data_IF_917009160579
#
_entry.id   IF_917009160579
#
_cell.length_a   1.000
_cell.length_b   1.000
_cell.length_c   1.000
_cell.angle_alpha   90.00
_cell.angle_beta   90.00
_cell.angle_gamma   90.00
#
_symmetry.space_group_name_H-M   'P 1'
#
loop_
_entity.id
_entity.type
_entity.pdbx_description
1 polymer ?
#
# COMPACT_ATOMS: atom_id res chain seq x y z
N UNK A 1 -29.48 -0.50 -0.24
CA UNK A 1 -28.85 0.03 -0.81
C UNK A 1 -27.26 -0.66 -1.12
N UNK A 2 -27.12 -1.23 -1.95
CA UNK A 2 -26.09 -2.70 -2.46
C UNK A 2 -25.07 -1.98 -2.54
N UNK A 3 -24.26 -1.60 -1.93
CA UNK A 3 -22.54 -0.69 -2.83
C UNK A 3 -22.08 -1.54 -3.07
N UNK A 4 -21.66 -1.41 -4.58
CA UNK A 4 -20.97 -2.03 -5.46
C UNK A 4 -19.41 -2.02 -5.14
N UNK A 5 -18.54 -2.71 -4.73
CA UNK A 5 -17.43 -2.50 -4.32
C UNK A 5 -16.43 -1.81 -5.73
N UNK A 6 -15.99 -0.74 -5.34
CA UNK A 6 -15.42 0.14 -6.33
C UNK A 6 -14.10 -0.32 -6.95
N UNK A 7 -13.74 -0.82 -8.37
CA UNK A 7 -12.71 -1.34 -8.75
C UNK A 7 -11.27 -0.57 -8.98
N UNK A 8 -10.85 -0.74 -8.01
CA UNK A 8 -9.60 0.05 -7.24
C UNK A 8 -8.46 -0.46 -8.91
N UNK A 9 -8.39 0.68 -9.64
CA UNK A 9 -7.13 0.45 -11.01
C UNK A 9 -5.93 0.00 -10.17
N UNK A 10 -5.61 -1.35 -10.73
CA UNK A 10 -4.37 -1.96 -10.24
C UNK A 10 -3.39 -1.07 -10.74
N UNK A 11 -2.83 0.02 -10.24
CA UNK A 11 -1.66 0.90 -10.89
C UNK A 11 -0.72 -0.37 -10.51
N UNK A 12 -0.08 -0.80 -11.64
CA UNK A 12 0.85 -1.36 -12.07
C UNK A 12 2.41 -0.17 -11.84
N UNK A 13 3.28 -0.23 -10.78
CA UNK A 13 4.39 0.48 -10.20
C UNK A 13 5.32 -0.09 -10.59
N UNK A 14 6.38 -0.19 -11.38
CA UNK A 14 7.65 -0.43 -11.52
C UNK A 14 8.76 0.48 -11.03
N UNK A 15 9.06 -0.38 -9.88
CA UNK A 15 10.49 -0.04 -9.16
C UNK A 15 11.70 0.14 -10.46
N UNK A 16 12.07 1.10 -10.64
CA UNK A 16 13.19 1.15 -11.95
C UNK A 16 14.69 0.75 -11.21
N UNK A 17 14.78 1.16 -9.84
CA UNK A 17 16.12 0.74 -9.60
C UNK A 17 15.94 -0.78 -9.55
N UNK A 18 14.89 -0.90 -8.71
CA UNK A 18 14.79 -2.93 -8.71
C UNK A 18 14.74 -3.33 -9.99
N UNK A 19 14.41 -2.68 -11.15
CA UNK A 19 14.28 -3.26 -12.36
C UNK A 19 16.06 -3.33 -13.05
N UNK A 20 16.67 -2.45 -12.91
CA UNK A 20 18.19 -1.98 -13.36
C UNK A 20 18.88 -3.11 -12.55
N UNK A 21 18.44 -3.15 -11.15
CA UNK A 21 19.18 -4.25 -10.27
C UNK A 21 18.87 -5.59 -10.20
N UNK A 22 17.89 -6.60 -11.25
CA UNK A 22 17.21 -7.05 -11.64
C UNK A 22 17.90 -7.62 -13.32
N UNK A 23 18.14 -6.66 -14.08
CA UNK A 23 18.38 -6.46 -15.72
C UNK A 23 20.24 -6.78 -15.57
N UNK A 24 20.79 -5.99 -14.35
CA UNK A 24 22.31 -6.40 -14.18
C UNK A 24 22.85 -7.44 -13.96
N UNK A 25 21.98 -8.04 -12.96
CA UNK A 25 22.47 -9.62 -12.70
C UNK A 25 21.62 -10.99 -13.58
N UNK A 26 21.22 -10.12 -14.60
CA UNK A 26 20.74 -11.36 -15.61
C UNK A 26 21.89 -11.31 -16.72
N UNK A 27 22.58 -12.35 -16.54
CA UNK A 27 23.75 -12.79 -17.20
C UNK A 27 23.78 -12.50 -18.76
N UNK A 28 23.76 -11.85 -19.00
CA UNK A 28 24.18 -11.34 -20.45
C UNK A 28 25.42 -12.27 -20.82
N UNK A 29 25.05 -13.55 -21.11
CA UNK A 29 26.00 -14.25 -21.66
C UNK A 29 26.29 -13.89 -22.92
N UNK A 30 27.87 -14.75 -23.26
CA UNK A 30 28.15 -14.10 -24.69
C UNK A 30 27.45 -15.43 -25.52
N UNK A 31 26.59 -15.41 -26.26
CA UNK A 31 25.67 -15.85 -27.24
C UNK A 31 26.65 -16.12 -28.42
N UNK A 32 26.94 -17.36 -28.79
CA UNK A 32 27.97 -17.72 -30.08
C UNK A 32 26.50 -17.99 -30.89
N UNK A 33 26.19 -17.32 -32.09
CA UNK A 33 25.22 -17.19 -33.40
C UNK A 33 25.78 -18.30 -33.68
N UNK A 34 25.35 -19.62 -34.73
CA UNK A 34 26.21 -20.19 -35.48
C UNK A 34 25.18 -20.33 -36.60
N UNK A 35 23.57 -20.53 -36.26
CA UNK A 35 22.54 -20.62 -37.33
C UNK A 35 21.66 -19.65 -36.74
N UNK A 36 20.50 -19.82 -37.50
CA UNK A 36 19.22 -18.91 -36.81
C UNK A 36 18.42 -19.15 -36.21
N UNK A 37 18.80 -20.47 -35.95
CA UNK A 37 17.75 -21.19 -34.51
C UNK A 37 18.19 -20.73 -33.19
N UNK A 38 19.93 -19.74 -33.65
CA UNK A 38 20.65 -20.26 -32.00
C UNK A 38 20.13 -18.40 -31.71
N UNK A 39 19.59 -17.64 -32.90
CA UNK A 39 19.60 -16.06 -33.26
C UNK A 39 18.30 -16.21 -32.44
N UNK A 40 16.81 -16.97 -32.70
CA UNK A 40 15.44 -16.90 -32.64
C UNK A 40 15.56 -17.48 -30.77
N UNK A 41 16.09 -18.23 -30.66
CA UNK A 41 16.49 -18.62 -28.93
C UNK A 41 16.98 -17.52 -28.23
N UNK A 42 17.75 -17.08 -28.65
CA UNK A 42 18.74 -15.58 -28.21
C UNK A 42 17.46 -14.63 -27.92
N UNK A 43 16.91 -14.35 -28.35
CA UNK A 43 15.78 -13.46 -28.97
C UNK A 43 14.92 -13.67 -27.70
N UNK A 44 14.04 -14.68 -27.49
CA UNK A 44 13.12 -15.63 -26.68
C UNK A 44 14.21 -15.61 -25.26
N UNK A 45 15.35 -15.82 -24.90
CA UNK A 45 15.31 -15.83 -23.72
C UNK A 45 15.79 -14.60 -22.99
N UNK A 46 16.18 -13.31 -24.07
CA UNK A 46 16.55 -12.19 -23.95
C UNK A 46 15.27 -11.33 -23.38
N UNK A 47 14.01 -11.66 -23.81
CA UNK A 47 12.72 -11.24 -24.15
C UNK A 47 11.77 -11.53 -22.78
N UNK A 48 12.56 -12.92 -22.53
CA UNK A 48 12.18 -13.40 -20.94
C UNK A 48 12.63 -12.79 -19.90
N UNK A 49 14.18 -13.17 -19.93
CA UNK A 49 15.37 -12.39 -19.44
C UNK A 49 14.35 -10.78 -18.72
N UNK A 50 14.09 -9.78 -19.56
CA UNK A 50 13.02 -8.92 -19.87
C UNK A 50 11.83 -8.74 -18.93
N UNK A 51 11.20 -9.47 -19.43
CA UNK A 51 9.94 -9.60 -18.92
C UNK A 51 10.02 -10.31 -17.41
N UNK A 52 10.83 -11.49 -16.98
CA UNK A 52 11.08 -11.82 -15.42
C UNK A 52 11.54 -10.37 -14.65
N UNK A 53 12.34 -9.61 -14.84
CA UNK A 53 12.92 -8.52 -14.18
C UNK A 53 11.85 -7.42 -14.05
N UNK A 54 10.97 -7.08 -15.43
CA UNK A 54 10.06 -6.32 -15.24
C UNK A 54 9.01 -6.80 -14.22
N UNK A 55 8.35 -8.24 -14.13
CA UNK A 55 7.50 -9.06 -12.99
C UNK A 55 7.91 -8.40 -11.65
N UNK A 56 9.20 -8.98 -11.80
CA UNK A 56 10.22 -8.66 -10.17
C UNK A 56 10.03 -7.56 -9.95
N UNK A 57 10.04 -6.24 -10.78
CA UNK A 57 10.06 -5.23 -10.26
C UNK A 57 8.99 -4.44 -10.06
N UNK A 58 8.15 -4.75 -10.93
CA UNK A 58 6.89 -4.59 -10.42
C UNK A 58 6.16 -5.09 -9.43
N UNK A 59 5.81 -4.35 -8.48
CA UNK A 59 4.45 -4.58 -7.75
C UNK A 59 2.74 -4.28 -8.60
N UNK A 60 2.33 -5.54 -8.40
CA UNK A 60 1.02 -4.46 -8.43
C UNK A 60 1.12 -4.08 -6.89
N UNK A 61 0.78 -2.16 -7.25
CA UNK A 61 0.04 -1.42 -5.87
C UNK A 61 -0.77 -2.20 -5.57
N UNK A 62 -1.22 -3.25 -4.99
CA UNK A 62 -2.29 -3.56 -4.26
C UNK A 62 -2.21 -2.17 -3.60
N UNK A 63 -2.74 -1.08 -3.76
CA UNK A 63 -3.18 0.10 -2.41
C UNK A 63 -4.12 -0.98 -1.98
N UNK A 64 -3.34 -1.51 -0.91
CA UNK A 64 -4.10 -2.42 0.38
C UNK A 64 -4.58 -1.05 0.67
N UNK A 65 -5.52 -0.82 1.24
CA UNK A 65 -6.56 0.14 1.75
C UNK A 65 -5.76 0.13 3.40
N UNK A 66 -4.06 0.63 3.08
CA UNK A 66 -3.25 1.18 4.11
C UNK A 66 -4.18 1.69 5.22
N UNK A 67 -4.87 0.68 6.30
CA UNK A 67 -5.96 1.21 6.98
C UNK A 67 -6.63 2.31 6.85
N UNK A 68 -7.20 2.90 5.63
CA UNK A 68 -7.70 3.83 5.59
C UNK A 68 -8.50 4.53 6.32
N UNK A 69 -7.96 5.42 7.79
CA UNK A 69 -9.02 5.72 8.72
C UNK A 69 -10.48 6.20 8.18
N UNK A 70 -11.22 5.81 8.44
CA UNK A 70 -12.46 6.48 8.95
C UNK A 70 -12.57 7.97 8.16
N UNK A 71 -13.33 8.74 7.50
CA UNK A 71 -13.42 9.83 7.01
C UNK A 71 -13.68 10.87 8.44
N UNK A 72 -14.53 10.69 9.26
CA UNK A 72 -14.24 11.27 10.82
C UNK A 72 -13.45 11.48 11.61
N UNK A 73 -12.20 9.90 11.61
CA UNK A 73 -11.36 10.18 12.20
C UNK A 73 -10.42 11.13 11.30
N UNK A 74 -10.58 11.24 9.96
CA UNK A 74 -9.51 12.07 9.01
C UNK A 74 -9.87 13.04 9.60
N UNK A 75 -11.03 13.71 9.95
CA UNK A 75 -11.32 15.21 10.21
C UNK A 75 -11.35 16.03 11.46
N UNK A 76 -11.48 14.77 11.97
CA UNK A 76 -10.80 15.28 13.91
C UNK A 76 -8.79 15.20 13.69
N UNK A 77 -8.26 14.13 13.03
CA UNK A 77 -6.89 14.95 12.50
C UNK A 77 -7.00 15.90 12.36
N UNK A 78 -7.15 16.65 11.23
CA UNK A 78 -7.59 18.02 10.72
C UNK A 78 -7.42 19.03 11.50
N UNK A 79 -8.63 18.98 12.63
CA UNK A 79 -9.43 19.79 13.19
C UNK A 79 -8.18 19.48 14.48
N UNK A 80 -8.16 18.74 15.17
CA UNK A 80 -6.27 18.69 15.81
C UNK A 80 -5.03 19.50 15.60
N UNK A 81 -4.73 19.30 14.06
CA UNK A 81 -3.61 20.05 13.72
C UNK A 81 -4.07 21.35 13.69
N UNK A 82 -5.29 21.69 13.36
CA UNK A 82 -5.71 23.48 13.27
C UNK A 82 -5.37 23.63 14.56
N UNK A 83 -5.84 23.69 15.46
CA UNK A 83 -5.68 23.51 16.85
C UNK A 83 -4.06 24.02 17.44
N UNK A 84 -3.15 22.99 16.71
CA UNK A 84 -1.75 22.86 17.44
C UNK A 84 -1.31 24.11 16.76
N UNK A 85 -1.85 24.64 15.86
CA UNK A 85 -1.25 25.66 14.62
C UNK A 85 -1.17 26.89 15.22
N UNK A 86 -2.97 27.07 15.45
CA UNK A 86 -3.53 28.11 16.55
C UNK A 86 -2.28 28.29 17.56
N UNK A 87 -2.15 26.85 18.61
CA UNK A 87 -1.43 27.12 19.56
C UNK A 87 -0.24 27.63 19.67
N UNK A 88 0.53 27.09 18.76
CA UNK A 88 1.85 27.60 18.14
C UNK A 88 1.97 29.04 18.11
N UNK A 89 0.95 29.92 17.51
CA UNK A 89 0.84 31.45 17.22
C UNK A 89 0.22 32.10 18.67
N UNK A 90 -0.96 31.63 19.31
CA UNK A 90 -1.74 32.10 20.18
C UNK A 90 -1.03 32.10 21.76
N UNK A 91 0.04 30.95 22.05
CA UNK A 91 0.80 30.39 23.00
C UNK A 91 -0.80 30.38 24.14
N UNK A 92 -1.94 30.04 23.41
CA UNK A 92 -3.81 30.50 24.79
C UNK A 92 -3.32 28.81 25.10
N UNK A 93 -3.12 28.83 26.38
CA UNK A 93 -3.39 27.59 27.27
C UNK A 93 -5.00 26.71 26.89
N UNK A 94 -6.07 27.39 26.59
CA UNK A 94 -7.29 26.97 26.58
C UNK A 94 -7.12 25.91 24.84
N UNK A 95 -6.80 26.23 24.17
CA UNK A 95 -6.37 26.01 22.68
C UNK A 95 -5.44 24.73 23.36
N UNK A 96 -4.49 24.41 23.41
CA UNK A 96 -3.33 24.12 24.52
C UNK A 96 -4.19 22.24 24.91
N UNK A 97 -5.02 22.82 26.10
CA UNK A 97 -6.15 21.74 26.76
C UNK A 97 -7.33 21.20 25.62
N UNK A 98 -7.55 22.35 24.49
CA UNK A 98 -8.33 21.42 23.58
C UNK A 98 -7.95 20.63 22.27
N UNK A 99 -6.85 20.80 22.08
CA UNK A 99 -6.02 20.10 21.08
C UNK A 99 -5.12 18.63 21.82
N UNK A 100 -5.37 18.92 23.02
CA UNK A 100 -4.62 17.66 23.81
C UNK A 100 -6.14 16.83 23.69
N UNK A 101 -7.05 17.30 24.38
CA UNK A 101 -8.73 16.92 24.57
C UNK A 101 -8.77 16.09 23.14
N UNK A 102 -8.57 16.56 22.73
CA UNK A 102 -8.97 15.96 20.86
C UNK A 102 -7.89 14.69 20.28
N UNK A 103 -6.43 14.98 20.76
CA UNK A 103 -5.23 14.04 20.66
C UNK A 103 -5.98 13.15 21.50
N UNK A 104 -6.51 12.57 22.44
CA UNK A 104 -7.17 11.59 23.58
C UNK A 104 -7.83 10.85 22.69
N UNK A 105 -8.77 11.74 22.47
CA UNK A 105 -10.08 11.17 21.81
C UNK A 105 -9.96 10.17 20.36
N UNK A 106 -8.78 11.09 19.68
CA UNK A 106 -8.44 10.49 18.51
C UNK A 106 -7.50 8.76 18.72
N UNK A 107 -7.14 9.21 19.77
CA UNK A 107 -6.47 7.99 20.29
C UNK A 107 -7.21 6.95 20.44
N UNK A 108 -8.08 7.14 21.33
CA UNK A 108 -9.44 5.75 21.84
C UNK A 108 -10.19 5.65 20.29
N UNK A 109 -10.52 6.72 19.65
CA UNK A 109 -11.50 5.83 18.52
C UNK A 109 -10.24 4.92 17.32
N UNK A 110 -8.93 5.77 17.13
CA UNK A 110 -8.35 4.37 16.32
C UNK A 110 -8.11 3.47 17.12
N UNK A 111 -7.97 3.16 17.87
CA UNK A 111 -7.92 1.77 19.00
C UNK A 111 -9.15 1.01 18.61
N UNK A 112 -10.56 2.01 19.40
CA UNK A 112 -11.18 0.69 19.23
C UNK A 112 -11.93 0.52 17.34
N UNK A 113 -11.11 1.53 16.55
CA UNK A 113 -11.64 1.33 15.25
C UNK A 113 -10.70 0.42 14.58
N UNK A 114 -9.89 -0.11 15.27
CA UNK A 114 -8.86 -0.92 14.84
C UNK A 114 -8.92 -2.47 15.19
N UNK A 115 -9.42 -2.14 16.40
CA UNK A 115 -10.36 -3.83 17.18
C UNK A 115 -11.48 -3.90 16.52
N UNK A 116 -12.55 -3.57 16.08
CA UNK A 116 -13.52 -3.67 15.43
C UNK A 116 -13.33 -3.90 13.98
N UNK A 117 -11.92 -3.81 13.14
CA UNK A 117 -11.49 -4.78 11.93
C UNK A 117 -11.29 -5.74 12.55
N UNK A 118 -9.99 -6.09 13.48
CA UNK A 118 -9.92 -7.13 14.33
C UNK A 118 -10.77 -8.34 14.52
N UNK A 119 -11.84 -8.02 14.75
CA UNK A 119 -12.92 -8.79 15.46
C UNK A 119 -14.02 -9.41 14.27
N UNK A 120 -14.47 -8.14 13.02
CA UNK A 120 -14.84 -8.55 11.94
C UNK A 120 -13.99 -9.54 11.40
N UNK A 121 -12.68 -9.97 11.60
CA UNK A 121 -11.61 -10.38 10.92
C UNK A 121 -11.92 -12.10 11.25
N UNK A 122 -11.87 -11.81 12.76
CA UNK A 122 -11.57 -12.92 13.10
C UNK A 122 -13.22 -13.74 12.98
N UNK A 123 -14.22 -13.10 13.13
CA UNK A 123 -15.62 -13.67 13.00
C UNK A 123 -15.86 -14.26 11.78
N UNK A 124 -15.39 -13.67 10.41
CA UNK A 124 -15.38 -14.24 9.32
C UNK A 124 -14.45 -15.46 8.95
N UNK A 125 -13.33 -15.54 9.91
CA UNK A 125 -12.52 -16.71 10.11
C UNK A 125 -13.79 -18.30 10.64
N UNK A 126 -13.79 -17.60 11.66
CA UNK A 126 -14.96 -18.91 12.63
C UNK A 126 -16.26 -19.35 11.80
N UNK A 127 -16.84 -18.06 11.36
CA UNK A 127 -18.05 -18.78 10.26
C UNK A 127 -17.83 -19.62 8.88
N UNK A 128 -16.66 -19.71 8.55
CA UNK A 128 -15.93 -20.24 7.78
C UNK A 128 -15.85 -21.73 8.39
N UNK A 129 -15.42 -22.02 9.51
CA UNK A 129 -15.20 -22.82 10.21
C UNK A 129 -16.39 -24.04 10.75
N UNK A 130 -17.36 -23.48 10.99
CA UNK A 130 -19.00 -23.43 11.39
C UNK A 130 -19.31 -24.09 10.14
N UNK A 131 -19.15 -24.24 9.16
CA UNK A 131 -19.77 -24.51 7.80
C UNK A 131 -19.68 -25.73 7.33
N UNK A 132 -18.63 -26.74 8.23
CA UNK A 132 -18.32 -28.22 7.57
C UNK A 132 -19.17 -28.93 8.58
#
# INVERSE_FOLDING_TARGET
MNVKPETIPNLFVTNWDNYNFYLQRTSLKLINIENEEDADTAIENFTKDLYTALNNSSNSKYLANKGRLPKEIKQMIKNKNYLRRLYQRSRDPTVKDAYKKLENKIKTKIFVYKNSIWERHTDSLTENQTAF
#
